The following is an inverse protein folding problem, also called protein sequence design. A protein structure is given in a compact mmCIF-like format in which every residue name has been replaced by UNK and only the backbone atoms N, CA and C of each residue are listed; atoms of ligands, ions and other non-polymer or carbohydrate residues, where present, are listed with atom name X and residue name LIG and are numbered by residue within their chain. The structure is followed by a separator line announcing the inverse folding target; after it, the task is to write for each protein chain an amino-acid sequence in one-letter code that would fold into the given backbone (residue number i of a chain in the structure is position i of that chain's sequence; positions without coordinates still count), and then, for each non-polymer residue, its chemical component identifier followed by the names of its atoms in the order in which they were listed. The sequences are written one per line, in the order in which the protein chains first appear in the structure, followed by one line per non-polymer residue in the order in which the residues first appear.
data_IF_255177903894
#
_entry.id   IF_255177903894
#
_cell.length_a   1.000
_cell.length_b   1.000
_cell.length_c   1.000
_cell.angle_alpha   90.00
_cell.angle_beta   90.00
_cell.angle_gamma   90.00
#
_symmetry.space_group_name_H-M   'P 1'
#
loop_
_entity.id
_entity.type
_entity.pdbx_description
1 polymer ?
#
# COMPACT_ATOMS: atom_id res chain seq x y z
N UNK A 1 -6.86 -14.18 -5.95
CA UNK A 1 -7.26 -12.46 -6.80
C UNK A 1 -6.79 -11.65 -5.69
N UNK A 2 -5.70 -10.62 -6.37
CA UNK A 2 -5.37 -9.60 -5.95
C UNK A 2 -6.86 -8.42 -5.84
N UNK A 3 -7.50 -7.62 -4.73
CA UNK A 3 -8.01 -6.86 -3.98
C UNK A 3 -8.43 -5.69 -5.44
N UNK A 4 -7.17 -5.53 -5.57
CA UNK A 4 -7.04 -4.74 -6.43
C UNK A 4 -7.40 -4.55 -8.29
N UNK A 5 -7.36 -6.15 -8.37
CA UNK A 5 -7.54 -6.44 -9.74
C UNK A 5 -9.13 -6.67 -9.55
N UNK A 6 -9.66 -7.59 -8.43
CA UNK A 6 -11.21 -7.74 -8.34
C UNK A 6 -11.74 -5.98 -8.71
N UNK A 7 -11.64 -5.38 -8.00
CA UNK A 7 -12.17 -3.79 -7.85
C UNK A 7 -12.22 -3.38 -9.79
N UNK A 8 -10.75 -3.82 -9.87
CA UNK A 8 -10.58 -2.84 -11.63
C UNK A 8 -11.62 -3.66 -12.42
N UNK A 9 -11.71 -5.01 -12.30
CA UNK A 9 -12.89 -5.93 -13.35
C UNK A 9 -14.38 -5.45 -12.79
N UNK A 10 -14.63 -5.00 -11.50
CA UNK A 10 -16.07 -5.25 -11.36
C UNK A 10 -16.89 -3.90 -11.36
N UNK A 11 -15.60 -2.70 -11.75
CA UNK A 11 -15.83 -1.50 -11.80
C UNK A 11 -15.93 -1.24 -13.65
N UNK A 12 -15.42 -1.50 -13.92
CA UNK A 12 -14.70 -1.34 -15.48
C UNK A 12 -15.49 -2.48 -16.18
N UNK A 13 -15.45 -3.35 -15.98
CA UNK A 13 -15.71 -4.35 -16.89
C UNK A 13 -14.56 -5.30 -17.12
N UNK A 14 -13.52 -5.04 -17.38
CA UNK A 14 -12.37 -5.20 -17.77
C UNK A 14 -11.42 -6.06 -17.68
N UNK A 15 -11.44 -7.42 -17.91
CA UNK A 15 -10.39 -8.43 -17.19
C UNK A 15 -9.44 -8.10 -18.28
N UNK A 16 -8.07 -7.73 -17.09
CA UNK A 16 -6.92 -7.57 -17.52
C UNK A 16 -5.94 -8.85 -17.97
N UNK A 17 -5.10 -8.64 -18.52
CA UNK A 17 -4.45 -9.73 -19.01
C UNK A 17 -3.46 -10.37 -17.49
N UNK A 18 -2.52 -11.45 -17.54
CA UNK A 18 -2.10 -11.87 -16.37
C UNK A 18 -0.97 -10.93 -16.29
N UNK A 19 -0.54 -10.64 -17.07
CA UNK A 19 1.17 -10.06 -17.05
C UNK A 19 0.68 -8.35 -16.85
N UNK A 20 -0.37 -7.94 -17.10
CA UNK A 20 -0.53 -6.15 -17.00
C UNK A 20 -0.71 -5.80 -15.56
N UNK A 21 -0.10 -4.86 -14.88
CA UNK A 21 0.00 -4.48 -13.24
C UNK A 21 -1.29 -2.78 -13.61
N UNK A 22 -1.64 -2.78 -12.15
CA UNK A 22 -2.12 -2.07 -11.32
C UNK A 22 -1.27 -1.25 -10.87
N UNK A 23 -0.79 -0.18 -11.55
CA UNK A 23 0.33 0.72 -10.53
C UNK A 23 -0.41 1.61 -9.49
N UNK A 24 0.67 2.28 -8.67
CA UNK A 24 -0.64 3.01 -7.94
C UNK A 24 0.02 4.78 -8.34
N UNK A 25 -0.67 5.52 -8.15
CA UNK A 25 -0.41 6.91 -8.38
C UNK A 25 0.24 7.50 -6.75
N UNK A 26 -0.81 7.18 -5.63
CA UNK A 26 -0.46 7.56 -4.70
C UNK A 26 0.75 7.06 -3.65
N UNK A 27 1.33 5.50 -4.62
CA UNK A 27 2.31 4.96 -3.62
C UNK A 27 2.25 4.42 -2.18
N UNK A 28 0.44 4.21 -2.32
CA UNK A 28 0.61 3.78 -1.00
C UNK A 28 0.11 2.07 -1.47
N UNK A 29 1.06 1.31 -0.79
CA UNK A 29 0.30 -1.06 -1.23
C UNK A 29 -0.81 -1.10 -0.79
N UNK A 30 -1.58 -0.60 0.19
CA UNK A 30 -2.82 -1.33 0.84
C UNK A 30 -3.93 -0.20 -0.04
N UNK A 31 -3.52 0.50 -0.89
CA UNK A 31 -4.53 1.77 -1.28
C UNK A 31 -5.28 0.29 -2.64
N UNK A 32 -6.87 0.23 -2.76
CA UNK A 32 -7.43 -0.23 -3.62
C UNK A 32 -8.11 0.62 -4.19
N UNK A 33 -8.31 1.94 -4.01
CA UNK A 33 -9.03 2.86 -5.05
C UNK A 33 -8.65 3.00 -6.37
N UNK A 34 -10.05 1.98 -7.31
CA UNK A 34 -10.65 1.90 -8.24
C UNK A 34 -11.42 3.12 -8.79
N UNK A 35 -11.38 3.71 -9.94
CA UNK A 35 -12.81 4.51 -9.82
C UNK A 35 -12.52 4.63 -11.20
N UNK A 36 -14.12 4.32 -12.44
CA UNK A 36 -14.13 4.80 -13.63
C UNK A 36 -13.20 5.52 -14.09
N UNK A 37 -13.73 6.89 -13.36
CA UNK A 37 -13.12 8.09 -14.19
C UNK A 37 -11.11 8.01 -13.52
N UNK A 38 -10.74 8.59 -14.54
CA UNK A 38 -9.23 8.51 -14.44
C UNK A 38 -8.73 9.37 -13.27
N UNK A 39 -9.18 10.23 -13.34
CA UNK A 39 -8.93 11.59 -12.67
C UNK A 39 -9.13 10.99 -10.90
N UNK A 40 -10.17 10.49 -10.56
CA UNK A 40 -10.16 9.98 -9.25
C UNK A 40 -9.32 8.66 -8.80
N UNK A 41 -9.07 8.29 -9.83
CA UNK A 41 -8.98 6.81 -9.68
C UNK A 41 -7.51 6.95 -8.76
N UNK A 42 -6.82 5.80 -7.96
CA UNK A 42 -5.24 5.78 -7.34
C UNK A 42 -4.56 4.89 -8.07
N UNK A 43 -5.32 3.86 -9.19
CA UNK A 43 -4.50 3.01 -10.05
C UNK A 43 -4.38 3.13 -11.25
N UNK A 44 -3.24 2.99 -11.88
CA UNK A 44 -3.27 2.95 -13.60
C UNK A 44 -2.63 1.38 -13.71
N UNK A 45 -3.26 1.42 -15.35
CA UNK A 45 -3.15 -0.13 -15.80
C UNK A 45 -1.10 0.32 -16.58
N UNK A 46 -0.70 -0.57 -16.48
CA UNK A 46 0.82 -0.67 -16.85
C UNK A 46 1.09 -1.90 -16.68
N UNK A 47 2.75 -2.19 -16.89
CA UNK A 47 3.64 -3.25 -17.06
C UNK A 47 4.90 -2.87 -16.20
N UNK A 48 5.44 -3.87 -16.49
CA UNK A 48 6.87 -4.05 -15.56
C UNK A 48 7.58 -2.64 -16.02
N UNK A 49 7.99 -2.39 -17.26
CA UNK A 49 8.82 -1.34 -17.39
C UNK A 49 8.21 0.01 -17.07
N UNK A 50 7.20 0.28 -16.92
CA UNK A 50 6.85 1.75 -16.16
C UNK A 50 7.05 1.66 -14.77
N UNK A 51 6.64 0.73 -14.12
CA UNK A 51 7.03 -0.11 -12.69
C UNK A 51 8.42 0.61 -12.21
N UNK A 52 8.92 -0.23 -13.05
CA UNK A 52 10.59 -0.04 -12.40
C UNK A 52 10.79 1.89 -12.93
N UNK A 53 10.42 2.32 -14.18
CA UNK A 53 10.57 3.77 -14.32
C UNK A 53 9.77 4.40 -12.98
N UNK A 54 8.81 4.51 -12.49
CA UNK A 54 8.27 5.03 -11.31
C UNK A 54 8.87 4.96 -10.18
N UNK A 55 9.44 3.34 -10.17
CA UNK A 55 10.38 3.04 -8.86
C UNK A 55 11.64 4.02 -9.39
N UNK A 56 12.38 4.30 -10.41
CA UNK A 56 13.81 4.89 -10.35
C UNK A 56 13.11 6.42 -10.35
N UNK A 57 12.64 7.13 -11.21
CA UNK A 57 12.15 8.44 -10.42
C UNK A 57 11.78 8.77 -9.29
N UNK A 58 11.27 7.68 -8.61
CA UNK A 58 11.14 8.32 -6.88
C UNK A 58 12.03 7.93 -5.68
N UNK A 59 13.38 7.27 -6.60
CA UNK A 59 14.50 7.15 -5.89
C UNK A 59 14.36 5.58 -5.17
N UNK A 60 13.60 5.11 -5.55
CA UNK A 60 13.49 4.16 -4.51
C UNK A 60 14.28 2.37 -5.00
N UNK A 61 14.78 2.86 -5.61
CA UNK A 61 15.95 1.68 -6.22
C UNK A 61 16.74 1.39 -5.38
N UNK A 62 17.12 2.50 -5.26
CA UNK A 62 18.48 2.81 -3.86
C UNK A 62 17.95 2.67 -2.52
N UNK A 63 16.86 1.96 -2.51
CA UNK A 63 16.27 2.01 -0.97
C UNK A 63 17.22 0.99 0.06
N UNK A 64 18.18 1.58 0.79
CA UNK A 64 18.62 0.94 1.73
C UNK A 64 18.46 1.01 2.72
N UNK A 65 17.14 2.04 3.43
CA UNK A 65 16.53 2.44 4.33
C UNK A 65 15.18 1.08 4.71
N UNK A 66 14.54 0.67 3.76
CA UNK A 66 13.64 -0.49 4.07
C UNK A 66 14.51 -1.59 4.39
N UNK A 67 15.47 -2.04 3.95
CA UNK A 67 16.45 -3.62 4.11
C UNK A 67 16.71 -3.30 5.50
N UNK A 68 17.31 -2.02 6.02
CA UNK A 68 17.96 -2.07 7.00
C UNK A 68 17.17 -1.78 8.73
N UNK A 69 15.88 -1.19 8.15
CA UNK A 69 14.53 -0.57 9.16
C UNK A 69 14.03 -1.68 9.37
N UNK A 70 13.81 -2.21 8.14
CA UNK A 70 12.25 -3.42 8.33
C UNK A 70 12.44 -4.73 7.90
N UNK A 71 13.69 -5.08 7.31
CA UNK A 71 13.81 -6.42 7.17
C UNK A 71 14.49 -6.70 8.27
N UNK A 72 15.11 -6.05 9.37
CA UNK A 72 15.75 -6.04 10.58
C UNK A 72 15.31 -6.54 11.69
N UNK A 73 13.71 -6.70 11.44
CA UNK A 73 12.43 -6.80 12.39
C UNK A 73 12.86 -8.41 11.80
N UNK A 74 12.50 -9.21 12.71
CA UNK A 74 12.13 -10.41 12.57
C UNK A 74 10.87 -10.83 11.75
N UNK A 75 10.48 -11.99 11.41
CA UNK A 75 9.58 -11.91 10.17
C UNK A 75 7.38 -11.88 10.82
N UNK A 76 7.98 -12.50 12.35
CA UNK A 76 6.79 -12.38 13.26
C UNK A 76 6.18 -10.86 13.42
N UNK A 77 7.10 -9.66 13.94
CA UNK A 77 6.64 -8.48 14.26
C UNK A 77 6.35 -8.02 12.72
N UNK A 78 7.11 -8.02 11.54
CA UNK A 78 6.26 -7.48 10.40
C UNK A 78 5.10 -7.94 10.36
N UNK A 79 4.51 -9.43 10.01
CA UNK A 79 3.25 -9.86 10.09
C UNK A 79 2.36 -9.15 11.22
N UNK A 80 2.90 -9.14 12.82
CA UNK A 80 2.29 -8.63 13.66
C UNK A 80 1.71 -7.40 13.61
N UNK A 81 3.03 -5.98 13.04
CA UNK A 81 2.18 -5.36 12.41
C UNK A 81 1.66 -4.52 11.37
N UNK A 82 1.39 -5.64 10.43
CA UNK A 82 0.77 -5.49 9.48
C UNK A 82 -0.85 -5.67 9.58
N UNK A 83 -1.18 -7.13 10.94
CA UNK A 83 -2.52 -7.35 11.30
C UNK A 83 -2.82 -5.88 11.93
N UNK A 84 -2.05 -5.19 12.92
CA UNK A 84 -2.32 -3.78 13.66
C UNK A 84 -2.99 -2.78 12.74
N UNK A 85 -2.56 -2.50 11.75
CA UNK A 85 -3.08 -1.46 11.27
C UNK A 85 -3.80 -1.89 9.92
N UNK A 86 -4.21 -3.20 9.50
CA UNK A 86 -5.42 -3.94 9.19
C UNK A 86 -6.28 -3.66 9.93
N UNK A 87 -6.18 -3.89 11.30
CA UNK A 87 -7.68 -4.07 12.07
C UNK A 87 -8.12 -2.72 12.67
N UNK A 88 -7.15 -1.54 12.58
CA UNK A 88 -7.22 -0.10 13.01
C UNK A 88 -7.92 0.50 12.10
N UNK A 89 -7.82 0.30 10.46
CA UNK A 89 -8.28 1.18 8.93
C UNK A 89 -9.68 -0.04 8.98
N UNK A 90 -9.44 -1.40 9.14
CA UNK A 90 -11.14 -1.68 9.84
C UNK A 90 -12.16 -1.21 9.83
N UNK A 91 -11.93 -1.06 11.64
CA UNK A 91 -12.24 -0.51 12.65
C UNK A 91 -12.58 0.87 13.04
N UNK A 92 -12.04 1.88 12.47
CA UNK A 92 -11.90 2.82 12.31
C UNK A 92 -12.04 4.05 11.12
N UNK A 93 -11.46 3.02 10.00
CA UNK A 93 -11.86 3.47 8.42
C UNK A 93 -10.39 4.64 8.29
N UNK A 94 -9.98 5.09 7.30
CA UNK A 94 -9.32 5.84 7.24
C UNK A 94 -8.84 6.79 8.06
N UNK A 95 -8.19 6.85 9.12
CA UNK A 95 -7.76 7.79 9.79
C UNK A 95 -6.28 7.90 9.94
N UNK A 96 -6.00 9.29 9.91
CA UNK A 96 -4.61 9.03 9.33
C UNK A 96 -3.75 9.30 11.15
N UNK A 97 -4.30 9.24 12.08
CA UNK A 97 -3.63 9.49 13.37
C UNK A 97 -3.31 7.88 14.22
N UNK A 98 -5.01 6.92 14.05
CA UNK A 98 -4.99 6.03 14.28
C UNK A 98 -4.29 5.23 13.35
N UNK A 99 -3.71 5.44 11.98
CA UNK A 99 -2.89 4.59 11.67
C UNK A 99 -1.45 4.65 11.93
N UNK A 100 -1.13 5.92 12.62
CA UNK A 100 0.20 6.36 13.14
C UNK A 100 0.71 5.87 14.33
N UNK A 101 -0.55 5.59 15.38
CA UNK A 101 -0.35 4.85 16.40
C UNK A 101 -0.27 3.36 15.80
N UNK A 102 -1.02 2.73 15.19
CA UNK A 102 -0.94 1.51 14.91
C UNK A 102 0.33 0.91 14.32
N UNK A 103 1.43 1.87 13.78
CA UNK A 103 2.49 1.75 12.98
C UNK A 103 3.48 1.85 14.05
N UNK A 104 3.04 2.52 15.27
CA UNK A 104 4.21 2.50 16.50
C UNK A 104 5.20 1.82 16.83
N UNK A 105 6.11 1.69 17.33
CA UNK A 105 6.74 0.17 18.02
C UNK A 105 6.34 0.41 18.84
N UNK A 106 5.71 1.61 19.83
CA UNK A 106 5.69 1.62 21.11
C UNK A 106 4.45 0.89 22.09
N UNK A 107 3.41 0.70 20.68
CA UNK A 107 1.99 0.39 20.93
C UNK A 107 1.37 1.78 21.19
N UNK A 108 -0.38 1.13 21.09
CA UNK A 108 -1.15 2.12 21.08
C UNK A 108 -1.73 2.95 22.49
N UNK A 109 -1.20 2.20 23.14
CA UNK A 109 -1.31 3.40 24.36
C UNK A 109 0.28 3.96 24.69
N UNK A 110 1.07 3.84 24.18
CA UNK A 110 2.65 4.99 24.43
C UNK A 110 1.92 6.27 23.72
N UNK A 111 2.40 7.14 25.34
CA UNK A 111 2.15 8.62 24.62
C UNK A 111 2.95 9.14 23.81
N UNK A 112 2.73 9.73 22.60
CA UNK A 112 3.30 10.68 21.57
C UNK A 112 4.32 12.10 22.30
N UNK A 113 5.40 12.09 21.90
CA UNK A 113 5.72 13.77 21.99
C UNK A 113 4.74 14.45 20.93
N UNK A 114 3.77 14.92 21.30
CA UNK A 114 3.00 15.92 20.37
C UNK A 114 2.24 15.14 19.21
#
# INVERSE_FOLDING_TARGET
MRPQRFLYRHLTGIDLAPDTMLLHRCDVPLCVHVDVDPAVTHLRVGGAPENQRDTARAGRQRNRFTIERFASLPRADRVARSRRLRDAVRDHGWDLEVIARALSAAGEDHPTLF
#
